data_IF_121682688986
#
_entry.id   IF_121682688986
#
_cell.length_a   1.000
_cell.length_b   1.000
_cell.length_c   1.000
_cell.angle_alpha   90.00
_cell.angle_beta   90.00
_cell.angle_gamma   90.00
#
_symmetry.space_group_name_H-M   'P 1'
#
loop_
_entity.id
_entity.type
_entity.pdbx_description
1 polymer ?
#
# COMPACT_ATOMS: atom_id res chain seq x y z
N UNK A 1 -12.68 -9.52 8.57
CA UNK A 1 -12.04 -9.79 7.21
C UNK A 1 -10.93 -11.02 7.80
N UNK A 2 -11.17 -12.40 7.10
CA UNK A 2 -10.08 -13.02 7.87
C UNK A 2 -9.35 -13.24 6.45
N UNK A 3 -9.42 -13.45 5.04
CA UNK A 3 -8.72 -13.33 4.07
C UNK A 3 -8.66 -12.17 3.21
N UNK A 4 -7.67 -11.82 2.88
CA UNK A 4 -7.15 -10.61 1.96
C UNK A 4 -5.21 -10.34 1.97
N UNK A 5 -5.20 -9.07 0.83
CA UNK A 5 -4.05 -8.52 1.11
C UNK A 5 -4.11 -7.12 1.17
N UNK A 6 -3.28 -6.86 2.49
CA UNK A 6 -3.31 -5.39 2.91
C UNK A 6 -2.29 -4.91 1.54
N UNK A 7 -2.13 -3.78 1.04
CA UNK A 7 -1.33 -3.43 0.18
C UNK A 7 -1.08 -1.85 0.50
N UNK A 8 0.48 -1.26 -0.16
CA UNK A 8 0.40 -0.19 0.08
C UNK A 8 1.64 1.03 -0.55
N UNK A 9 1.42 1.73 -1.43
CA UNK A 9 2.16 1.66 -2.13
C UNK A 9 2.85 3.46 -2.05
N UNK A 10 4.40 4.17 -2.21
CA UNK A 10 5.15 5.10 -2.12
C UNK A 10 5.34 5.46 -3.90
N UNK A 11 5.37 6.82 -4.21
CA UNK A 11 5.33 7.67 -5.29
C UNK A 11 6.50 8.33 -5.12
N UNK A 12 7.11 8.36 -6.56
CA UNK A 12 8.41 9.30 -6.64
C UNK A 12 7.93 10.55 -7.20
N UNK A 13 6.66 10.72 -7.86
CA UNK A 13 6.08 12.54 -8.20
C UNK A 13 4.72 12.63 -7.78
N UNK A 14 4.06 13.34 -8.53
CA UNK A 14 2.62 13.97 -8.77
C UNK A 14 1.49 13.13 -9.59
N UNK A 15 2.33 12.39 -10.37
CA UNK A 15 1.54 11.08 -11.39
C UNK A 15 1.45 9.71 -10.52
N UNK A 16 0.33 9.39 -10.15
CA UNK A 16 0.06 8.11 -9.71
C UNK A 16 0.81 6.97 -9.95
N UNK A 17 0.66 6.33 -10.92
CA UNK A 17 1.81 5.98 -11.97
C UNK A 17 3.28 5.55 -11.59
N UNK A 18 3.66 6.77 -10.79
CA UNK A 18 4.84 6.95 -10.69
C UNK A 18 5.74 6.05 -9.10
N UNK A 19 4.78 4.99 -8.96
CA UNK A 19 5.12 4.19 -7.71
C UNK A 19 6.55 3.86 -7.73
N UNK A 20 7.29 3.80 -6.79
CA UNK A 20 8.71 3.58 -6.55
C UNK A 20 8.88 2.90 -5.33
N UNK A 21 8.18 2.55 -4.49
CA UNK A 21 7.85 1.00 -3.65
C UNK A 21 6.67 0.61 -3.54
N UNK A 22 6.32 -0.75 -3.04
CA UNK A 22 5.53 -1.35 -2.58
C UNK A 22 5.48 -2.57 -1.06
N UNK A 23 4.45 -2.33 -0.63
CA UNK A 23 4.25 -3.42 0.25
C UNK A 23 3.07 -3.93 0.18
N UNK A 24 3.58 -5.48 0.79
CA UNK A 24 2.12 -6.42 0.48
C UNK A 24 2.58 -6.98 2.05
N UNK A 25 0.96 -7.63 2.32
CA UNK A 25 0.82 -8.53 3.23
C UNK A 25 0.10 -9.12 3.00
N UNK A 26 0.52 -10.50 3.05
CA UNK A 26 -1.09 -11.94 3.09
C UNK A 26 -1.46 -12.19 4.17
N UNK A 27 -3.22 -12.27 4.53
CA UNK A 27 -3.76 -12.61 5.00
C UNK A 27 -4.55 -13.39 4.94
N UNK A 28 -4.44 -14.83 5.90
CA UNK A 28 -5.48 -16.04 5.36
C UNK A 28 -6.24 -16.73 7.22
N UNK A 29 -7.09 -16.91 7.10
CA UNK A 29 -7.84 -17.35 8.05
C UNK A 29 -7.57 -16.46 9.03
N UNK A 30 -7.21 -15.42 9.00
CA UNK A 30 -6.95 -13.92 10.23
C UNK A 30 -5.68 -14.23 10.58
N UNK A 31 -4.70 -14.80 9.80
CA UNK A 31 -2.86 -14.65 10.18
C UNK A 31 -2.48 -14.47 9.23
N UNK A 32 -1.24 -13.48 8.95
CA UNK A 32 -0.12 -13.55 8.46
C UNK A 32 0.28 -14.23 7.74
N UNK A 33 0.12 -14.82 6.94
CA UNK A 33 1.32 -15.38 6.00
C UNK A 33 2.29 -15.50 4.87
N UNK A 34 1.96 -14.21 4.25
CA UNK A 34 3.49 -14.10 3.76
C UNK A 34 3.73 -12.24 3.43
N UNK A 35 4.57 -12.27 3.49
CA UNK A 35 4.80 -10.80 3.46
C UNK A 35 5.67 -10.08 2.06
N UNK A 36 5.80 -8.87 1.51
CA UNK A 36 6.24 -8.69 0.32
C UNK A 36 7.17 -7.16 0.61
N UNK A 37 8.35 -6.78 -0.16
CA UNK A 37 8.11 -5.38 -0.35
C UNK A 37 9.72 -5.67 -1.62
N UNK A 38 9.37 -4.57 -2.66
CA UNK A 38 9.95 -3.97 -3.16
C UNK A 38 10.06 -2.86 -3.57
N UNK A 39 11.69 -2.07 -3.78
CA UNK A 39 11.80 -0.85 -4.36
C UNK A 39 11.48 -0.94 -6.32
N UNK A 40 10.93 0.17 -6.82
CA UNK A 40 10.18 0.08 -7.88
C UNK A 40 10.84 1.46 -8.86
N UNK A 41 11.56 0.90 -9.88
CA UNK A 41 12.17 2.07 -10.88
C UNK A 41 11.08 2.83 -11.24
N UNK A 42 10.49 4.23 -11.10
CA UNK A 42 9.71 4.83 -11.17
C UNK A 42 9.32 5.18 -12.42
N UNK A 43 8.32 5.29 -13.38
CA UNK A 43 7.71 5.63 -14.57
C UNK A 43 6.61 6.66 -14.48
N UNK A 44 7.04 8.06 -14.54
CA UNK A 44 8.37 8.86 -15.56
C UNK A 44 9.04 8.72 -14.14
N UNK A 45 10.68 8.80 -14.59
CA UNK A 45 11.58 8.41 -13.33
C UNK A 45 12.10 9.75 -13.07
N UNK A 46 11.18 10.88 -12.22
CA UNK A 46 11.75 11.78 -11.59
C UNK A 46 11.49 12.01 -10.48
N UNK A 47 12.11 12.19 -9.39
CA UNK A 47 11.08 12.59 -7.78
C UNK A 47 10.63 13.79 -7.38
N UNK A 48 9.55 14.59 -7.15
CA UNK A 48 9.15 15.91 -6.65
C UNK A 48 10.11 15.92 -4.77
N UNK A 49 10.35 16.90 -4.33
CA UNK A 49 11.10 17.17 -3.24
C UNK A 49 10.14 16.52 -2.36
N UNK A 50 8.91 16.99 -2.09
CA UNK A 50 7.68 16.77 -1.33
C UNK A 50 7.41 15.28 -1.12
N UNK A 51 7.41 14.10 -2.35
CA UNK A 51 7.57 13.09 -1.73
C UNK A 51 8.67 12.40 -1.41
N UNK A 52 9.80 12.96 -1.53
CA UNK A 52 10.80 12.46 -0.90
C UNK A 52 10.67 13.06 0.26
N UNK A 53 10.48 14.27 0.84
CA UNK A 53 10.25 14.26 2.30
C UNK A 53 9.70 13.35 2.82
N UNK A 54 8.27 12.67 2.01
CA UNK A 54 7.77 11.72 2.97
C UNK A 54 8.22 10.37 3.33
N UNK A 55 8.55 9.92 2.39
CA UNK A 55 9.34 8.70 2.49
C UNK A 55 10.73 8.11 2.39
N UNK A 56 11.11 9.47 1.98
CA UNK A 56 12.50 9.58 2.10
C UNK A 56 13.85 8.58 0.81
N UNK A 57 12.59 8.34 0.20
CA UNK A 57 13.51 7.49 -1.10
C UNK A 57 13.92 8.64 -2.14
N UNK A 58 14.75 8.59 -2.49
CA UNK A 58 15.18 9.50 -3.86
C UNK A 58 15.57 8.47 -5.48
N UNK A 59 16.44 9.07 -6.70
CA UNK A 59 16.45 8.46 -7.90
C UNK A 59 17.82 7.29 -7.46
N UNK A 60 18.98 7.72 -6.53
CA UNK A 60 19.92 6.72 -5.92
C UNK A 60 18.94 5.44 -5.18
N UNK A 61 18.15 5.22 -4.79
CA UNK A 61 17.67 4.12 -4.23
C UNK A 61 16.62 3.11 -5.74
N UNK A 62 16.26 3.77 -6.67
CA UNK A 62 15.50 2.95 -7.36
C UNK A 62 16.12 3.16 -8.60
N UNK A 63 17.38 3.69 -8.94
CA UNK A 63 17.49 3.72 -10.42
C UNK A 63 18.38 2.27 -10.99
N UNK A 64 18.33 1.38 -10.18
CA UNK A 64 18.68 -0.06 -10.45
C UNK A 64 17.71 -1.40 -9.82
N UNK A 65 16.46 -0.86 -9.73
CA UNK A 65 15.34 -1.19 -9.37
C UNK A 65 14.44 -1.98 -10.32
N UNK A 66 14.12 -3.00 -10.13
CA UNK A 66 13.15 -3.24 -11.38
C UNK A 66 11.68 -2.47 -11.27
N UNK A 67 11.56 -2.18 -12.64
CA UNK A 67 10.49 -1.59 -13.08
C UNK A 67 9.25 -2.66 -12.58
N UNK A 68 8.07 -1.83 -12.32
CA UNK A 68 6.69 -2.67 -11.81
C UNK A 68 6.00 -3.91 -12.94
N UNK A 69 6.22 -3.84 -14.03
CA UNK A 69 5.43 -5.75 -13.90
C UNK A 69 6.28 -6.76 -14.15
N UNK A 70 8.07 -6.67 -13.98
CA UNK A 70 8.86 -7.32 -13.31
C UNK A 70 8.21 -7.32 -11.69
N UNK A 71 7.33 -6.46 -11.28
CA UNK A 71 7.40 -6.46 -9.02
C UNK A 71 6.48 -7.22 -9.21
N UNK A 72 4.81 -6.58 -10.20
CA UNK A 72 3.66 -7.29 -10.15
C UNK A 72 3.36 -9.13 -10.67
N UNK A 73 4.64 -9.21 -11.40
CA UNK A 73 4.67 -10.69 -11.40
C UNK A 73 5.05 -11.35 -10.38
N UNK A 74 5.66 -10.92 -8.96
CA UNK A 74 6.01 -11.76 -8.12
C UNK A 74 4.88 -11.60 -6.57
N UNK A 75 4.35 -10.46 -6.95
CA UNK A 75 3.18 -9.83 -6.49
C UNK A 75 1.84 -10.35 -6.54
N UNK A 76 1.33 -10.77 -8.17
CA UNK A 76 0.14 -11.41 -8.61
C UNK A 76 -0.50 -12.48 -8.14
N UNK A 77 0.49 -13.83 -7.80
CA UNK A 77 0.42 -14.81 -7.98
C UNK A 77 -0.13 -14.98 -6.00
N UNK A 78 0.81 -14.11 -5.07
CA UNK A 78 1.07 -14.25 -3.66
C UNK A 78 -0.92 -13.51 -3.43
N UNK A 79 -1.61 -12.75 -3.85
CA UNK A 79 -3.10 -12.50 -3.73
C UNK A 79 -3.67 -12.74 -5.02
N UNK A 80 -3.36 -13.67 -5.80
CA UNK A 80 -4.70 -14.72 -6.44
C UNK A 80 -5.94 -14.84 -5.40
N UNK A 81 -7.10 -14.25 -5.60
CA UNK A 81 -8.25 -14.39 -5.53
C UNK A 81 -8.73 -14.08 -4.13
N UNK A 82 -7.75 -12.73 -3.33
CA UNK A 82 -7.77 -12.24 -2.47
C UNK A 82 -8.71 -10.41 -2.76
N UNK A 83 -9.21 -10.05 -1.90
CA UNK A 83 -9.29 -8.58 -1.92
C UNK A 83 -8.49 -7.99 -1.45
N UNK A 84 -8.29 -7.20 -1.79
CA UNK A 84 -7.22 -6.07 -1.24
C UNK A 84 -7.87 -4.93 -0.36
N UNK A 85 -6.37 -4.67 0.85
CA UNK A 85 -6.35 -3.44 1.54
C UNK A 85 -5.92 -2.36 1.74
N UNK A 86 -6.21 -1.22 1.88
CA UNK A 86 -5.48 -0.20 1.78
C UNK A 86 -5.80 1.18 2.55
N UNK A 87 -5.49 1.77 3.30
CA UNK A 87 -5.25 2.79 4.22
C UNK A 87 -5.32 4.49 3.60
N UNK A 88 -6.82 4.77 3.16
CA UNK A 88 -7.32 5.56 2.01
C UNK A 88 -6.86 4.78 0.68
N UNK A 89 -8.13 4.24 0.60
CA UNK A 89 -8.01 2.95 -0.59
C UNK A 89 -7.97 3.98 -1.66
N UNK A 90 -8.77 4.64 -2.27
CA UNK A 90 -8.71 5.22 -3.46
C UNK A 90 -7.26 5.59 -3.92
N UNK A 91 -6.32 6.17 -3.21
CA UNK A 91 -5.00 6.19 -3.65
C UNK A 91 -4.38 5.22 -3.91
N UNK A 92 -4.02 4.18 -3.37
CA UNK A 92 -3.33 2.49 -3.79
C UNK A 92 -4.29 2.17 -5.06
N UNK A 93 -5.60 2.52 -5.08
CA UNK A 93 -6.22 1.50 -6.22
C UNK A 93 -5.93 2.46 -7.34
N UNK A 94 -5.96 3.54 -7.48
CA UNK A 94 -5.74 5.09 -8.31
C UNK A 94 -4.21 4.47 -8.89
N UNK A 95 -2.76 4.47 -7.81
CA UNK A 95 -1.87 4.22 -8.31
C UNK A 95 -1.73 3.12 -9.34
N UNK A 96 -2.04 1.44 -9.13
CA UNK A 96 -2.38 0.36 -9.06
C UNK A 96 -3.04 0.35 -11.14
N UNK A 97 -4.17 1.07 -11.07
CA UNK A 97 -5.06 1.35 -12.62
C UNK A 97 -4.00 1.78 -12.85
N UNK A 98 -3.44 2.85 -12.47
CA UNK A 98 -2.87 4.11 -13.55
C UNK A 98 -1.35 3.53 -13.97
N UNK A 99 -0.66 2.48 -13.06
CA UNK A 99 0.86 2.29 -13.88
C UNK A 99 0.12 0.92 -14.72
N UNK A 100 -0.72 0.26 -14.08
CA UNK A 100 -1.59 -1.19 -15.54
C UNK A 100 -1.36 -0.08 -16.76
N UNK A 101 -2.12 1.10 -16.59
CA UNK A 101 -2.53 1.46 -17.62
C UNK A 101 -1.62 1.94 -18.63
N UNK A 102 -0.33 2.65 -17.89
CA UNK A 102 1.00 3.08 -18.69
C UNK A 102 1.87 2.15 -18.97
N UNK A 103 1.88 0.70 -18.64
CA UNK A 103 2.83 -0.51 -19.37
C UNK A 103 1.73 -1.34 -19.64
N UNK A 104 0.35 -0.89 -20.24
CA UNK A 104 -0.67 -1.52 -21.23
C UNK A 104 -0.72 -2.97 -20.47
N UNK A 105 -0.84 -3.09 -19.53
CA UNK A 105 -1.55 -4.28 -18.66
C UNK A 105 -2.83 -4.26 -18.79
N UNK A 106 -3.64 -6.07 -18.54
CA UNK A 106 -4.71 -6.45 -18.42
C UNK A 106 -4.85 -5.76 -16.84
N UNK A 107 -6.01 -5.09 -16.31
CA UNK A 107 -5.92 -4.55 -15.52
C UNK A 107 -7.13 -5.91 -14.72
N UNK A 108 -7.30 -6.51 -13.57
CA UNK A 108 -8.20 -7.72 -13.16
C UNK A 108 -8.95 -7.00 -12.61
N UNK A 109 -9.31 -6.05 -12.16
CA UNK A 109 -10.73 -5.68 -11.10
C UNK A 109 -10.52 -5.70 -9.87
N UNK A 110 -9.39 -5.44 -9.30
CA UNK A 110 -9.45 -5.92 -7.69
C UNK A 110 -10.29 -5.12 -6.88
N UNK A 111 -10.71 -5.43 -6.45
CA UNK A 111 -11.73 -5.62 -5.35
C UNK A 111 -10.80 -4.68 -3.79
N UNK A 112 -10.96 -3.35 -3.48
CA UNK A 112 -10.57 -2.64 -2.71
C UNK A 112 -11.22 -2.56 -1.93
N UNK A 113 -11.07 -2.56 -0.11
CA UNK A 113 -11.46 -2.16 0.73
C UNK A 113 -10.85 -1.14 1.60
N UNK A 114 -11.36 -0.53 2.14
CA UNK A 114 -10.72 1.20 3.38
C UNK A 114 -10.98 0.88 4.44
N UNK A 115 -9.82 0.83 4.69
CA UNK A 115 -9.38 0.82 6.37
C UNK A 115 -9.56 2.25 6.91
N UNK A 116 -9.52 3.29 6.01
CA UNK A 116 -9.62 4.84 6.91
C UNK A 116 -11.29 4.64 6.65
N UNK A 117 -12.13 4.26 5.87
CA UNK A 117 -12.99 4.47 6.02
C UNK A 117 -14.41 3.64 6.97
N UNK A 118 -13.53 2.28 7.01
CA UNK A 118 -13.41 1.99 8.31
C UNK A 118 -13.72 2.05 9.52
N UNK A 119 -12.36 2.93 9.77
CA UNK A 119 -12.18 3.92 11.22
C UNK A 119 -13.11 4.90 11.22
N UNK A 120 -13.32 5.28 10.33
CA UNK A 120 -14.29 6.29 10.58
C UNK A 120 -15.88 6.09 11.15
N UNK A 121 -15.93 5.33 10.25
CA UNK A 121 -16.91 4.23 11.08
C UNK A 121 -17.32 3.85 12.65
N UNK A 122 -15.65 2.86 12.46
CA UNK A 122 -16.09 2.79 13.96
C UNK A 122 -15.66 3.66 15.04
N UNK A 123 -14.31 4.61 14.84
CA UNK A 123 -13.77 5.38 15.88
C UNK A 123 -14.75 6.90 15.87
N UNK A 124 -15.10 7.14 15.27
CA UNK A 124 -15.83 8.87 15.00
C UNK A 124 -14.99 9.79 15.09
N UNK A 125 -15.48 10.41 15.96
CA UNK A 125 -14.73 11.70 17.05
C UNK A 125 -13.65 11.32 17.63
N UNK A 126 -13.78 10.09 18.35
CA UNK A 126 -13.27 9.15 19.29
C UNK A 126 -11.49 9.53 19.31
N UNK A 127 -11.39 9.92 17.61
CA UNK A 127 -9.80 9.66 17.52
C UNK A 127 -9.51 11.37 16.99
N UNK A 128 -8.65 11.72 17.23
CA UNK A 128 -8.16 13.09 16.67
C UNK A 128 -7.72 13.21 15.68
N UNK A 129 -7.62 12.52 14.54
CA UNK A 129 -7.39 12.35 13.15
C UNK A 129 -7.72 10.59 13.00
N UNK A 130 -7.79 10.23 11.32
CA UNK A 130 -7.92 9.13 11.50
C UNK A 130 -6.39 8.66 10.47
N UNK A 131 -4.82 8.74 10.50
CA UNK A 131 -4.12 8.82 10.16
C UNK A 131 -3.86 7.17 10.34
N UNK A 132 -3.04 6.81 9.47
CA UNK A 132 -2.73 5.35 9.72
C UNK A 132 -1.93 4.95 11.04
N UNK A 133 -1.18 6.14 11.39
CA UNK A 133 -0.19 5.57 12.96
C UNK A 133 -1.49 5.80 13.61
N UNK A 134 -2.27 7.09 14.13
CA UNK A 134 -3.12 6.98 14.94
C UNK A 134 -4.27 5.75 14.91
N UNK A 135 -4.72 5.11 13.82
CA UNK A 135 -5.87 4.34 13.97
C UNK A 135 -4.81 2.86 14.10
N UNK A 136 -3.63 3.23 13.66
CA UNK A 136 -2.68 1.67 14.09
C UNK A 136 -2.59 1.23 15.70
N UNK A 137 -2.09 2.80 15.97
CA UNK A 137 -2.28 2.32 17.77
C UNK A 137 -3.58 2.34 18.08
N UNK A 138 -4.44 2.75 17.82
CA UNK A 138 -5.94 2.37 18.39
C UNK A 138 -6.51 1.18 18.50
N UNK A 139 -5.62 0.53 17.60
CA UNK A 139 -6.32 -0.84 16.94
C UNK A 139 -4.61 -1.86 17.92
N UNK A 140 -4.09 -1.65 18.60
CA UNK A 140 -2.92 -2.33 19.09
C UNK A 140 -2.18 -2.58 18.57
N UNK A 141 -1.42 -1.61 17.29
CA UNK A 141 -0.13 -1.83 16.60
C UNK A 141 0.58 -0.57 17.12
N UNK A 142 2.12 -1.15 16.92
CA UNK A 142 2.94 0.16 17.19
C UNK A 142 3.46 0.44 15.84
N UNK A 143 2.88 1.58 14.83
CA UNK A 143 3.96 1.87 13.72
C UNK A 143 5.10 2.61 13.96
N UNK A 144 6.34 1.95 13.65
CA UNK A 144 7.50 2.60 14.50
C UNK A 144 8.08 3.32 12.98
N UNK A 145 7.93 2.69 11.79
CA UNK A 145 8.15 2.91 10.43
C UNK A 145 7.51 3.29 9.32
N UNK A 146 6.99 4.50 9.91
CA UNK A 146 5.65 5.40 9.10
C UNK A 146 6.38 5.75 7.65
N UNK A 147 5.64 5.57 6.68
CA UNK A 147 6.16 5.65 5.24
C UNK A 147 7.18 5.09 4.42
N UNK A 148 7.29 3.78 5.40
CA UNK A 148 8.00 2.63 4.68
C UNK A 148 6.82 1.76 4.56
N UNK A 149 6.79 1.32 2.76
CA UNK A 149 5.46 1.00 2.20
C UNK A 149 5.09 -0.97 2.66
N UNK A 150 6.11 -1.51 3.42
CA UNK A 150 5.82 -2.68 4.25
C UNK A 150 5.39 -2.75 5.61
N UNK A 151 6.25 -1.59 6.27
CA UNK A 151 5.33 -1.47 7.52
C UNK A 151 4.23 -0.63 7.66
N UNK A 152 3.93 0.07 6.65
CA UNK A 152 2.23 0.96 6.64
C UNK A 152 1.39 -0.60 6.02
N UNK A 153 1.84 -1.25 5.20
CA UNK A 153 0.84 -2.40 4.69
C UNK A 153 0.51 -3.13 6.07
N UNK A 154 1.45 -3.34 6.51
CA UNK A 154 1.59 -4.27 8.51
C UNK A 154 0.74 -3.24 9.19
N UNK A 155 0.79 -2.08 9.41
CA UNK A 155 -0.43 -1.74 9.76
C UNK A 155 -1.56 -1.65 9.11
N UNK A 156 -1.68 -1.05 8.36
CA UNK A 156 -2.98 -1.48 7.45
C UNK A 156 -3.93 -2.77 7.82
N UNK A 157 -2.99 -3.67 7.56
CA UNK A 157 -3.35 -5.69 7.99
C UNK A 157 -4.18 -5.72 9.39
N UNK A 158 -3.17 -4.81 10.51
CA UNK A 158 -3.36 -5.28 12.01
C UNK A 158 -4.72 -4.53 12.06
N UNK A 159 -5.39 -3.49 11.16
CA UNK A 159 -6.55 -2.25 11.01
C UNK A 159 -7.38 -3.12 10.60
N UNK A 160 -7.18 -3.60 9.85
CA UNK A 160 -7.88 -4.58 8.93
C UNK A 160 -8.75 -5.77 9.70
N UNK A 161 -8.11 -6.45 10.28
CA UNK A 161 -8.06 -7.78 11.15
C UNK A 161 -9.16 -7.47 12.18
N UNK A 162 -8.78 -5.65 12.49
CA UNK A 162 -9.77 -5.34 13.64
C UNK A 162 -11.17 -4.93 13.36
N UNK A 163 -10.93 -4.28 11.83
CA UNK A 163 -11.94 -3.25 11.62
C UNK A 163 -13.31 -3.48 10.76
N UNK A 164 -12.55 -4.87 9.83
CA UNK A 164 -13.06 -5.40 8.06
C UNK A 164 -13.62 -6.73 8.50
#
# INVERSE_FOLDING_TARGET
MTDFAAIDFETANEQRCSVCSVGVVVVRGGEVVDTFYSLIRPEPEYYQWFCRQVHGLGPEDTEDAPVFPFVWEEIAPRIEGLPLVAHNACFDEGCLKEVFRVYQMDYPDYQFFDTLAASRRHFGCRLPNHKLDTVAAACGFDLTRHHHALADAEACAAIALKLL
#
